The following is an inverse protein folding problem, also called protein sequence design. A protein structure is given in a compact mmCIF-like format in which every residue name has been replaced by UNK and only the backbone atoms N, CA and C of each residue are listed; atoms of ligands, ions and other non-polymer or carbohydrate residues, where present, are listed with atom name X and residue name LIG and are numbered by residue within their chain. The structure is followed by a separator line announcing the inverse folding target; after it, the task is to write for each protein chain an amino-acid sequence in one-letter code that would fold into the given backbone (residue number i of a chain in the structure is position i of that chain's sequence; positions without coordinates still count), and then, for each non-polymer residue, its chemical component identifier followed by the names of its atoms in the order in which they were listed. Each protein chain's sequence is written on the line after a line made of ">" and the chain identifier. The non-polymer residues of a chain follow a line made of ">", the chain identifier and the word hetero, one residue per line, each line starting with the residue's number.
data_IF_438187807544
#
_entry.id   IF_438187807544
#
_cell.length_a   1.000
_cell.length_b   1.000
_cell.length_c   1.000
_cell.angle_alpha   90.00
_cell.angle_beta   90.00
_cell.angle_gamma   90.00
#
_symmetry.space_group_name_H-M   'P 1'
#
loop_
_entity.id
_entity.type
_entity.pdbx_description
1 polymer ?
#
# COMPACT_ATOMS: atom_id res chain seq x y z
N UNK A 1 -1.43 15.12 9.93
CA UNK A 1 -0.78 14.04 9.09
C UNK A 1 0.03 13.30 9.20
N UNK A 2 0.57 13.32 11.00
CA UNK A 2 1.44 12.95 11.15
C UNK A 2 1.83 11.67 11.21
N UNK A 3 0.84 10.76 11.41
CA UNK A 3 0.70 9.37 11.29
C UNK A 3 1.44 8.76 10.07
N UNK A 4 1.28 9.54 8.56
CA UNK A 4 1.18 8.93 7.03
C UNK A 4 3.22 9.22 6.99
N UNK A 5 2.93 10.66 7.08
CA UNK A 5 4.78 10.69 7.51
C UNK A 5 5.34 10.09 7.52
N UNK A 6 5.33 9.54 9.43
CA UNK A 6 6.04 9.17 10.04
C UNK A 6 5.95 7.69 9.66
N UNK A 7 4.93 6.56 9.43
CA UNK A 7 5.15 5.39 8.76
C UNK A 7 5.60 5.74 7.53
N UNK A 8 5.36 6.19 6.61
CA UNK A 8 6.21 6.31 5.34
C UNK A 8 7.63 6.64 5.04
N UNK A 9 8.15 7.55 6.38
CA UNK A 9 9.74 7.24 6.34
C UNK A 9 10.15 6.36 6.96
N UNK A 10 10.13 5.70 7.92
CA UNK A 10 10.25 4.22 8.19
C UNK A 10 10.12 3.49 7.91
N UNK A 11 9.49 2.94 6.66
CA UNK A 11 9.24 1.97 5.92
C UNK A 11 10.11 1.99 4.46
N UNK A 12 10.59 3.67 3.97
CA UNK A 12 11.95 3.91 3.05
C UNK A 12 13.21 3.84 4.12
N UNK A 13 13.18 3.97 5.17
CA UNK A 13 14.76 3.61 5.86
C UNK A 13 14.86 2.12 6.03
N UNK A 14 13.80 1.56 6.03
CA UNK A 14 13.72 -0.17 5.90
C UNK A 14 13.80 -0.72 4.54
N UNK A 15 13.61 -0.18 3.40
CA UNK A 15 13.63 -0.72 2.41
C UNK A 15 15.16 -0.19 1.88
N UNK A 16 15.69 1.19 2.16
CA UNK A 16 17.34 1.34 1.77
C UNK A 16 17.90 0.39 2.55
N UNK A 17 17.65 -0.30 3.73
CA UNK A 17 18.17 -0.44 4.43
C UNK A 17 17.87 -2.29 3.88
N UNK A 18 17.62 -3.01 2.80
CA UNK A 18 17.60 -3.74 2.33
C UNK A 18 16.40 -5.13 2.75
N UNK A 19 15.82 -4.43 3.50
CA UNK A 19 14.11 -5.35 3.59
C UNK A 19 13.60 -5.57 2.54
N UNK A 20 13.60 -7.05 1.99
CA UNK A 20 12.36 -6.98 0.76
C UNK A 20 10.62 -6.51 0.93
N UNK A 21 10.51 -7.33 2.17
CA UNK A 21 9.15 -7.42 2.23
C UNK A 21 8.46 -6.39 3.75
N UNK A 22 7.74 -5.82 3.79
CA UNK A 22 6.72 -5.09 4.45
C UNK A 22 5.19 -5.56 4.82
N UNK A 23 5.18 -6.45 6.27
CA UNK A 23 3.78 -6.18 6.62
C UNK A 23 3.00 -5.35 7.28
N UNK A 24 1.52 -4.83 6.83
CA UNK A 24 1.01 -4.19 7.88
C UNK A 24 -0.48 -4.99 8.50
N UNK A 25 -0.30 -4.58 9.52
CA UNK A 25 -2.02 -4.76 10.75
C UNK A 25 -2.55 -3.38 10.32
N UNK A 26 -3.08 -4.07 9.66
CA UNK A 26 -4.50 -2.51 8.78
C UNK A 26 -5.74 -2.40 9.95
N UNK A 27 -5.97 -3.29 10.77
CA UNK A 27 -6.53 -3.81 12.11
C UNK A 27 -8.09 -3.16 11.49
N UNK A 28 -8.07 -3.69 10.45
CA UNK A 28 -9.96 -3.80 9.68
C UNK A 28 -10.03 -2.13 8.94
N UNK A 29 -9.18 -1.47 9.35
CA UNK A 29 -8.91 0.19 8.56
C UNK A 29 -7.59 0.21 7.39
N UNK A 30 -8.02 -0.18 6.14
CA UNK A 30 -6.92 0.08 5.34
C UNK A 30 -6.90 1.05 4.54
N UNK A 31 -7.33 2.22 5.08
CA UNK A 31 -7.02 3.82 4.40
C UNK A 31 -5.40 4.35 4.74
N UNK A 32 -5.03 3.84 5.84
CA UNK A 32 -3.57 4.51 6.27
C UNK A 32 -2.71 3.55 5.60
N UNK A 33 -2.66 1.93 5.19
CA UNK A 33 -1.50 1.45 4.40
C UNK A 33 -1.91 1.81 3.22
N UNK A 34 -3.23 2.31 2.61
CA UNK A 34 -3.35 2.07 1.34
C UNK A 34 -2.94 3.52 0.39
N UNK A 35 -2.61 4.57 1.96
CA UNK A 35 -2.20 6.05 1.25
C UNK A 35 -0.57 5.77 1.52
N UNK A 36 -0.38 5.08 2.53
CA UNK A 36 1.22 4.96 3.22
C UNK A 36 2.01 4.16 1.38
N UNK A 37 1.64 3.33 0.75
CA UNK A 37 2.05 2.49 -0.23
C UNK A 37 1.87 3.36 -1.53
N UNK A 38 1.14 4.17 -1.66
CA UNK A 38 0.69 5.33 -2.32
C UNK A 38 2.13 6.05 -2.14
N UNK A 39 2.22 6.69 -0.97
CA UNK A 39 3.38 7.61 -0.94
C UNK A 39 4.90 6.84 -0.96
N UNK A 40 5.06 5.84 -1.15
CA UNK A 40 6.10 4.88 -1.14
C UNK A 40 6.00 4.85 -2.13
N UNK A 41 5.39 5.70 -3.53
CA UNK A 41 5.01 5.10 -4.88
C UNK A 41 5.16 3.68 -5.16
N UNK A 42 4.57 2.83 -4.56
CA UNK A 42 4.80 1.40 -4.80
C UNK A 42 3.13 0.79 -5.16
N UNK A 43 3.00 1.14 -6.48
CA UNK A 43 1.79 1.18 -7.18
C UNK A 43 1.16 -0.52 -7.20
N UNK A 44 0.02 -0.69 -7.11
CA UNK A 44 -1.08 -1.92 -6.86
C UNK A 44 -0.55 -2.41 -8.86
N UNK A 45 -0.21 -3.63 -8.84
CA UNK A 45 -0.77 -4.12 -10.20
C UNK A 45 -2.14 -4.42 -10.26
N UNK A 46 -3.07 -3.73 -10.65
CA UNK A 46 -4.55 -3.48 -11.05
C UNK A 46 -4.22 -5.00 -12.25
N UNK A 47 -4.80 -5.75 -11.86
CA UNK A 47 -5.18 -7.07 -12.82
C UNK A 47 -6.18 -6.03 -13.54
N UNK A 48 -6.34 -6.23 -14.72
CA UNK A 48 -7.80 -5.70 -15.65
C UNK A 48 -8.74 -6.11 -14.91
N UNK A 49 -9.67 -4.93 -14.71
CA UNK A 49 -10.81 -5.25 -14.42
C UNK A 49 -11.84 -6.01 -15.63
N UNK A 50 -12.28 -7.51 -14.85
CA UNK A 50 -12.96 -8.16 -16.36
C UNK A 50 -14.00 -7.85 -16.40
N UNK A 51 -14.75 -6.44 -16.75
CA UNK A 51 -16.01 -6.43 -17.14
C UNK A 51 -17.14 -7.59 -17.50
N UNK A 52 -17.54 -7.90 -16.27
CA UNK A 52 -18.27 -9.16 -16.17
C UNK A 52 -20.02 -9.10 -17.03
N UNK A 53 -19.84 -8.67 -18.40
CA UNK A 53 -21.11 -8.80 -19.07
C UNK A 53 -21.67 -9.71 -18.28
N UNK A 54 -22.87 -8.74 -17.88
CA UNK A 54 -24.03 -9.91 -17.12
C UNK A 54 -24.86 -10.44 -18.92
N UNK A 55 -25.04 -11.96 -18.77
CA UNK A 55 -25.54 -12.82 -19.53
C UNK A 55 -27.00 -12.42 -19.18
N UNK A 56 -27.46 -11.59 -19.95
CA UNK A 56 -29.58 -11.42 -19.87
C UNK A 56 -29.90 -12.50 -20.68
#
# INVERSE_FOLDING_TARGET
>A
MLALTQCTTLCSRLLEGGVEDLHFYTLNRPELTRDVVRALGIAPEIAPEVVLEKVA
#
